data_IF_319329056316
#
_entry.id   IF_319329056316
#
_cell.length_a   1.000
_cell.length_b   1.000
_cell.length_c   1.000
_cell.angle_alpha   90.00
_cell.angle_beta   90.00
_cell.angle_gamma   90.00
#
_symmetry.space_group_name_H-M   'P 1'
#
loop_
_entity.id
_entity.type
_entity.pdbx_description
1 polymer ?
#
# COMPACT_ATOMS: atom_id res chain seq x y z
N UNK A 1 57.44 34.40 70.41
CA UNK A 1 56.11 35.49 70.61
C UNK A 1 55.05 34.66 70.00
N UNK A 2 53.96 34.74 70.34
CA UNK A 2 52.37 33.74 70.01
C UNK A 2 51.97 34.67 68.31
N UNK A 3 51.33 33.60 67.74
CA UNK A 3 50.43 34.19 66.99
C UNK A 3 49.79 33.11 66.39
N UNK A 4 47.90 32.56 66.39
CA UNK A 4 47.72 30.96 66.36
C UNK A 4 47.16 31.10 65.04
N UNK A 5 45.85 30.32 64.98
CA UNK A 5 44.52 30.25 64.02
C UNK A 5 45.02 29.55 62.83
N UNK A 6 44.22 28.57 61.86
CA UNK A 6 42.69 28.39 61.93
C UNK A 6 42.00 27.23 61.80
N UNK A 7 41.28 25.96 62.70
CA UNK A 7 40.99 25.19 61.46
C UNK A 7 39.77 25.60 60.88
N UNK A 8 39.58 24.85 59.66
CA UNK A 8 38.62 25.25 59.11
C UNK A 8 37.93 23.16 58.61
N UNK A 9 36.78 23.13 58.90
CA UNK A 9 35.77 22.12 58.50
C UNK A 9 35.31 21.94 57.22
N UNK A 10 35.65 21.48 56.10
CA UNK A 10 34.98 21.36 55.25
C UNK A 10 33.85 20.21 54.93
N UNK A 11 32.41 20.51 55.15
CA UNK A 11 31.53 19.52 54.72
C UNK A 11 31.46 19.38 53.67
N UNK A 12 31.94 18.16 53.40
CA UNK A 12 31.11 17.11 52.32
C UNK A 12 29.38 17.21 51.65
N UNK A 13 29.43 18.38 50.86
CA UNK A 13 27.43 18.15 50.72
C UNK A 13 27.55 17.31 49.33
N UNK A 14 26.73 15.63 49.86
CA UNK A 14 26.41 14.74 48.88
C UNK A 14 25.29 15.92 48.32
N UNK A 15 25.45 15.74 46.66
CA UNK A 15 24.58 15.61 45.44
C UNK A 15 23.86 14.48 45.01
N UNK A 16 22.64 14.47 45.50
CA UNK A 16 21.59 13.08 44.98
C UNK A 16 21.41 13.47 44.04
N UNK A 17 21.89 12.46 42.98
CA UNK A 17 21.53 12.61 41.53
C UNK A 17 19.81 12.55 41.28
N UNK A 18 19.25 13.16 40.22
CA UNK A 18 17.59 12.86 40.10
C UNK A 18 17.98 12.57 38.57
N UNK A 19 17.94 11.13 38.86
CA UNK A 19 17.11 10.54 37.79
C UNK A 19 16.45 10.52 36.92
N UNK A 20 16.35 11.69 35.55
CA UNK A 20 15.56 11.33 35.08
C UNK A 20 14.88 10.32 34.12
N UNK A 21 14.20 9.51 34.63
CA UNK A 21 13.83 8.00 33.38
C UNK A 21 13.04 8.93 31.99
N UNK A 22 13.88 8.87 31.10
CA UNK A 22 13.40 9.21 29.39
C UNK A 22 12.55 8.01 29.22
N UNK A 23 11.09 8.41 29.06
CA UNK A 23 9.90 7.54 28.80
C UNK A 23 10.50 7.08 27.51
N UNK A 24 11.27 6.45 26.68
CA UNK A 24 10.85 6.20 25.17
C UNK A 24 9.77 5.60 24.99
N UNK A 25 9.14 7.12 24.65
CA UNK A 25 7.56 5.96 23.93
C UNK A 25 8.44 4.96 22.40
N UNK A 26 8.09 3.98 22.13
CA UNK A 26 8.40 3.57 20.75
C UNK A 26 8.07 4.04 19.80
N UNK A 27 8.78 4.97 18.94
CA UNK A 27 8.40 5.50 17.81
C UNK A 27 8.17 4.64 17.42
N UNK A 28 6.67 4.46 16.31
CA UNK A 28 6.34 3.10 15.40
C UNK A 28 6.87 3.35 14.34
N UNK A 29 7.74 2.03 13.59
CA UNK A 29 8.72 2.08 12.74
C UNK A 29 7.39 2.50 12.06
N UNK A 30 7.49 3.00 10.75
CA UNK A 30 6.45 2.65 9.65
C UNK A 30 6.49 1.24 9.83
N UNK A 31 5.86 0.40 9.76
CA UNK A 31 5.19 -0.90 8.88
C UNK A 31 5.81 -0.47 7.42
N UNK A 32 6.84 -0.96 7.02
CA UNK A 32 7.49 -1.18 5.86
C UNK A 32 6.18 -1.30 4.66
N UNK A 33 6.18 -0.62 3.44
CA UNK A 33 4.94 -0.07 2.83
C UNK A 33 4.52 -1.24 2.27
N UNK A 34 3.68 -1.79 2.79
CA UNK A 34 2.80 -3.07 2.20
C UNK A 34 2.83 -3.13 0.40
N UNK A 35 3.61 -3.89 0.23
CA UNK A 35 3.35 -4.08 -1.74
C UNK A 35 2.34 -5.37 -1.72
N UNK A 36 1.67 -5.23 -2.83
CA UNK A 36 0.68 -5.89 -2.72
C UNK A 36 0.40 -6.18 -4.55
N UNK A 37 0.64 -7.33 -4.65
CA UNK A 37 0.86 -7.88 -5.86
C UNK A 37 -0.57 -7.79 -6.65
N UNK A 38 -0.90 -7.51 -8.11
CA UNK A 38 -1.80 -7.64 -8.78
C UNK A 38 -1.57 -8.65 -10.09
N UNK A 39 -2.72 -9.55 -10.36
CA UNK A 39 -2.61 -9.68 -11.81
C UNK A 39 -3.49 -9.89 -12.66
N UNK A 40 -3.88 -10.01 -13.56
CA UNK A 40 -4.44 -10.37 -14.54
C UNK A 40 -5.32 -11.84 -14.99
N UNK A 41 -5.86 -12.35 -14.77
CA UNK A 41 -6.31 -13.86 -14.70
C UNK A 41 -7.22 -14.46 -15.32
N UNK A 42 -7.34 -15.51 -15.86
CA UNK A 42 -9.10 -16.06 -16.49
C UNK A 42 -9.32 -16.70 -15.78
N UNK A 43 -10.64 -16.20 -16.22
CA UNK A 43 -11.71 -16.93 -15.00
C UNK A 43 -12.84 -16.03 -14.63
N UNK A 44 -13.43 -15.90 -13.25
CA UNK A 44 -14.01 -15.44 -12.69
C UNK A 44 -13.15 -14.84 -11.30
N UNK A 45 -14.06 -14.27 -10.66
CA UNK A 45 -13.74 -14.07 -8.85
C UNK A 45 -14.18 -14.96 -7.96
N UNK A 46 -15.18 -15.85 -8.60
CA UNK A 46 -15.27 -17.07 -7.86
C UNK A 46 -14.38 -18.37 -7.99
N UNK A 47 -13.94 -18.56 -8.91
CA UNK A 47 -12.90 -19.57 -9.81
C UNK A 47 -11.85 -18.89 -10.25
N UNK A 48 -10.59 -18.20 -10.08
CA UNK A 48 -9.59 -17.63 -10.57
C UNK A 48 -8.78 -18.33 -10.71
N UNK A 49 -8.21 -18.53 -12.26
CA UNK A 49 -8.02 -19.20 -13.34
C UNK A 49 -6.14 -18.84 -13.31
N UNK A 50 -5.66 -19.07 -14.24
CA UNK A 50 -4.30 -18.96 -14.29
C UNK A 50 -3.81 -17.48 -14.47
N UNK A 51 -2.98 -17.14 -14.47
CA UNK A 51 -1.86 -15.65 -14.78
C UNK A 51 -1.90 -15.20 -16.09
N UNK A 52 -2.39 -14.62 -16.74
CA UNK A 52 -2.05 -14.15 -17.93
C UNK A 52 -1.63 -12.27 -18.31
N UNK A 53 -1.90 -11.74 -16.78
CA UNK A 53 -1.05 -10.26 -17.35
C UNK A 53 -0.55 -10.18 -15.83
N UNK A 54 0.63 -10.07 -15.76
CA UNK A 54 1.37 -9.40 -14.73
C UNK A 54 1.56 -7.99 -14.14
N UNK A 55 0.57 -7.19 -12.95
CA UNK A 55 0.96 -6.09 -12.75
C UNK A 55 2.33 -5.93 -12.05
N UNK A 56 2.72 -4.37 -11.94
CA UNK A 56 3.33 -3.97 -10.52
C UNK A 56 2.51 -3.90 -9.41
N UNK A 57 3.41 -3.94 -8.28
CA UNK A 57 3.32 -4.25 -6.83
C UNK A 57 2.12 -2.86 -6.71
N UNK A 58 0.97 -3.01 -6.07
CA UNK A 58 0.20 -1.82 -5.86
C UNK A 58 0.88 -1.59 -4.27
N UNK A 59 1.16 -0.40 -4.06
CA UNK A 59 1.94 0.49 -2.76
C UNK A 59 1.48 1.81 -2.50
N UNK A 60 0.97 1.91 -1.28
CA UNK A 60 1.00 3.23 -0.82
C UNK A 60 2.32 4.09 -1.28
N UNK A 61 1.56 5.60 -1.89
CA UNK A 61 2.90 6.54 -1.96
C UNK A 61 4.05 6.70 -0.80
N UNK A 62 4.86 7.15 -1.61
CA UNK A 62 5.84 7.78 -0.69
C UNK A 62 5.97 9.11 -0.39
N UNK A 63 6.33 9.76 0.41
CA UNK A 63 6.68 10.89 1.12
C UNK A 63 5.71 11.51 2.32
N UNK A 64 5.56 12.65 2.46
CA UNK A 64 4.50 13.44 3.47
C UNK A 64 3.49 14.04 3.07
N UNK A 65 2.53 13.29 3.82
CA UNK A 65 1.08 13.70 3.62
C UNK A 65 0.62 15.63 3.31
N UNK A 66 0.12 15.67 2.41
CA UNK A 66 -0.23 16.87 1.99
C UNK A 66 -1.91 17.17 1.55
N UNK A 67 -2.55 18.26 2.52
CA UNK A 67 -3.72 18.87 2.16
C UNK A 67 -4.45 18.12 4.01
N UNK A 68 -5.40 17.44 3.13
CA UNK A 68 -6.27 17.26 4.73
C UNK A 68 -6.04 16.02 5.35
N UNK A 69 -5.79 16.26 6.46
CA UNK A 69 -5.58 14.60 7.85
C UNK A 69 -6.02 13.92 7.51
N UNK A 70 -7.30 14.01 7.45
CA UNK A 70 -8.35 12.45 7.18
C UNK A 70 -8.70 12.24 5.72
N UNK A 71 -8.08 12.48 4.53
CA UNK A 71 -7.82 11.91 3.24
C UNK A 71 -7.45 10.26 3.69
N UNK A 72 -8.52 9.71 2.66
CA UNK A 72 -7.74 8.54 2.41
C UNK A 72 -6.55 8.04 1.56
N UNK A 73 -5.24 7.31 2.15
CA UNK A 73 -4.71 7.17 1.35
C UNK A 73 -4.81 5.89 0.66
N UNK A 74 -5.25 6.21 -0.91
CA UNK A 74 -4.92 4.98 -2.01
C UNK A 74 -3.56 4.10 -2.41
N UNK A 75 -3.80 3.12 -2.22
CA UNK A 75 -2.65 2.33 -3.16
C UNK A 75 -2.93 2.12 -4.62
N UNK A 76 -1.77 2.47 -5.02
CA UNK A 76 -2.01 2.61 -6.59
C UNK A 76 -0.59 1.62 -7.20
N UNK A 77 -1.05 1.18 -8.37
CA UNK A 77 0.16 0.79 -9.45
C UNK A 77 -0.45 1.01 -10.67
N UNK A 78 0.05 1.18 -11.70
CA UNK A 78 0.43 1.51 -12.90
C UNK A 78 1.31 -0.06 -14.13
N UNK A 79 1.21 -0.36 -14.74
CA UNK A 79 1.46 -1.31 -15.95
C UNK A 79 1.17 -1.30 -17.29
N UNK A 80 1.94 -1.54 -18.20
CA UNK A 80 1.90 -1.93 -19.49
C UNK A 80 1.88 -3.47 -19.98
N UNK A 81 0.67 -3.81 -19.87
CA UNK A 81 0.35 -5.15 -20.46
C UNK A 81 0.83 -5.71 -21.42
N UNK A 82 1.41 -6.92 -21.84
CA UNK A 82 1.72 -6.81 -23.32
C UNK A 82 0.34 -7.99 -24.31
N UNK A 83 -0.76 -7.45 -24.10
CA UNK A 83 -2.45 -7.80 -24.15
C UNK A 83 -2.87 -6.75 -24.81
N UNK A 84 -3.14 -6.62 -25.94
CA UNK A 84 -4.45 -5.83 -26.21
C UNK A 84 -5.75 -5.91 -25.66
N UNK A 85 -6.49 -4.75 -25.49
CA UNK A 85 -7.66 -4.49 -24.33
C UNK A 85 -9.11 -5.37 -24.84
N UNK A 86 -8.79 -5.84 -26.61
CA UNK A 86 -9.88 -6.81 -26.87
C UNK A 86 -9.48 -8.16 -26.65
N UNK A 87 -8.00 -8.64 -26.85
CA UNK A 87 -7.69 -9.98 -26.08
C UNK A 87 -7.79 -10.23 -25.06
N UNK A 88 -7.85 -9.01 -23.97
CA UNK A 88 -8.23 -9.02 -22.41
C UNK A 88 -10.10 -9.43 -22.74
N UNK A 89 -10.42 -8.57 -23.53
CA UNK A 89 -11.93 -8.87 -23.39
C UNK A 89 -12.81 -9.66 -24.46
N UNK A 90 -11.56 -10.83 -24.83
CA UNK A 90 -12.21 -11.59 -25.64
C UNK A 90 -12.75 -13.25 -24.70
N UNK A 91 -12.35 -12.80 -23.90
CA UNK A 91 -12.53 -14.42 -22.88
C UNK A 91 -12.79 -13.70 -21.52
N UNK A 92 -13.54 -14.62 -20.31
CA UNK A 92 -13.48 -14.01 -18.72
C UNK A 92 -12.21 -13.55 -18.20
N UNK A 93 -11.98 -12.68 -17.98
CA UNK A 93 -10.73 -12.27 -16.97
C UNK A 93 -10.90 -11.34 -15.62
N UNK A 94 -10.20 -11.48 -14.76
CA UNK A 94 -10.77 -10.79 -13.83
C UNK A 94 -9.21 -9.92 -13.27
N UNK A 95 -9.10 -8.63 -12.72
CA UNK A 95 -7.88 -8.25 -11.70
C UNK A 95 -8.35 -8.89 -10.77
N UNK A 96 -6.93 -9.68 -10.51
CA UNK A 96 -7.39 -9.97 -8.58
C UNK A 96 -5.77 -9.38 -8.01
N UNK A 97 -6.37 -9.25 -7.01
CA UNK A 97 -5.44 -8.33 -5.66
C UNK A 97 -4.62 -9.24 -4.43
N UNK A 98 -3.77 -9.19 -4.01
CA UNK A 98 -2.85 -10.11 -3.70
C UNK A 98 -2.69 -9.45 -1.81
N UNK A 99 -3.24 -10.13 -0.77
CA UNK A 99 -2.58 -9.52 0.48
C UNK A 99 -1.33 -9.18 0.63
N UNK A 100 -0.10 -9.90 0.85
CA UNK A 100 1.46 -9.64 0.33
C UNK A 100 1.84 -10.35 -0.59
N UNK A 101 3.21 -10.23 -0.78
CA UNK A 101 4.19 -11.41 -1.29
C UNK A 101 4.28 -12.25 0.13
N UNK A 102 4.50 -12.61 0.60
CA UNK A 102 4.45 -13.79 1.71
C UNK A 102 2.74 -14.06 1.76
N UNK A 103 2.14 -13.65 1.45
CA UNK A 103 0.69 -13.93 1.48
C UNK A 103 0.01 -13.89 0.43
N UNK A 104 0.72 -14.71 -0.52
CA UNK A 104 0.46 -14.82 -2.06
C UNK A 104 -0.75 -15.66 -2.17
N UNK A 105 -1.37 -16.36 -1.34
CA UNK A 105 -2.60 -17.38 -1.47
C UNK A 105 -4.11 -16.19 -1.01
N UNK A 106 -4.01 -15.72 -0.44
CA UNK A 106 -5.04 -14.81 0.34
C UNK A 106 -4.83 -13.48 -0.82
N UNK A 107 -6.50 -13.66 -0.69
CA UNK A 107 -6.84 -12.38 -2.06
C UNK A 107 -7.40 -11.73 -1.19
N UNK A 108 -7.86 -10.15 -1.53
CA UNK A 108 -8.33 -8.90 -1.02
C UNK A 108 -9.24 -8.38 -1.46
N UNK A 109 -9.42 -8.47 -3.14
CA UNK A 109 -10.10 -7.62 -3.99
C UNK A 109 -9.67 -8.29 -5.29
N UNK A 110 -11.01 -8.48 -5.78
CA UNK A 110 -11.61 -8.96 -7.21
C UNK A 110 -12.34 -7.97 -7.93
N UNK A 111 -12.00 -8.27 -9.40
CA UNK A 111 -13.21 -7.43 -10.00
C UNK A 111 -13.38 -7.98 -11.79
N UNK A 112 -14.30 -8.41 -12.50
CA UNK A 112 -14.39 -9.26 -13.48
C UNK A 112 -14.06 -8.03 -14.38
N UNK A 113 -13.28 -8.29 -15.71
CA UNK A 113 -12.99 -7.13 -16.48
C UNK A 113 -14.27 -7.16 -17.53
N UNK A 114 -15.01 -6.61 -17.35
CA UNK A 114 -16.62 -6.10 -18.14
C UNK A 114 -16.55 -4.80 -18.10
N UNK A 115 -17.97 -4.28 -19.05
CA UNK A 115 -18.64 -3.19 -19.06
C UNK A 115 -18.93 -2.25 -20.11
N UNK A 116 -18.66 -1.28 -19.99
CA UNK A 116 -18.92 0.15 -21.07
C UNK A 116 -17.60 0.63 -21.59
N UNK A 117 -17.22 0.71 -22.72
CA UNK A 117 -16.15 1.06 -23.08
C UNK A 117 -16.35 2.85 -23.16
N UNK A 118 -15.25 4.08 -22.74
CA UNK A 118 -15.72 5.41 -22.50
C UNK A 118 -15.42 5.77 -24.08
N UNK A 119 -15.50 6.91 -24.40
CA UNK A 119 -15.31 7.57 -25.15
C UNK A 119 -14.05 7.56 -26.00
N UNK A 120 -12.83 7.25 -24.95
CA UNK A 120 -11.53 6.84 -25.37
C UNK A 120 -11.25 5.64 -25.95
N UNK A 121 -12.07 4.74 -25.82
CA UNK A 121 -11.99 3.20 -25.93
C UNK A 121 -11.44 2.45 -24.31
N UNK A 122 -11.23 3.22 -23.51
CA UNK A 122 -10.67 2.72 -21.57
C UNK A 122 -11.77 1.98 -21.31
N UNK A 123 -11.64 1.27 -20.41
CA UNK A 123 -12.76 0.47 -19.16
C UNK A 123 -12.39 0.56 -18.06
N UNK A 124 -13.22 1.06 -17.10
CA UNK A 124 -12.95 1.07 -15.68
C UNK A 124 -14.09 0.23 -14.96
N UNK A 125 -13.41 -0.83 -14.14
CA UNK A 125 -14.03 -1.84 -13.32
C UNK A 125 -14.02 -1.49 -11.68
N UNK A 126 -15.00 -2.14 -11.17
CA UNK A 126 -14.83 -1.79 -9.93
C UNK A 126 -13.98 -2.95 -9.47
N UNK A 127 -13.52 -2.85 -7.92
CA UNK A 127 -12.90 -3.99 -7.02
C UNK A 127 -14.02 -4.24 -5.92
N UNK A 128 -14.48 -5.32 -6.25
CA UNK A 128 -14.81 -5.68 -4.80
C UNK A 128 -13.66 -6.20 -3.62
N UNK A 129 -14.33 -6.08 -2.47
CA UNK A 129 -14.00 -6.66 -1.63
C UNK A 129 -13.81 -8.33 -1.81
N UNK A 130 -13.06 -9.41 -1.23
CA UNK A 130 -12.74 -10.75 -1.25
C UNK A 130 -12.73 -11.00 0.36
N UNK A 131 -13.21 -12.58 1.41
CA UNK A 131 -13.21 -13.18 2.40
C UNK A 131 -13.59 -11.85 3.13
N UNK A 132 -14.17 -10.47 3.26
CA UNK A 132 -14.35 -9.19 4.25
C UNK A 132 -12.92 -8.40 4.38
N UNK A 133 -12.00 -8.52 3.52
CA UNK A 133 -11.04 -8.12 3.44
C UNK A 133 -10.63 -6.56 4.53
N UNK A 134 -11.61 -5.82 3.78
CA UNK A 134 -12.05 -4.49 3.91
C UNK A 134 -11.15 -3.33 2.99
N UNK A 135 -10.79 -4.44 1.53
CA UNK A 135 -10.11 -3.60 0.57
C UNK A 135 -11.41 -3.41 -0.72
N UNK A 136 -11.60 -2.24 -1.20
CA UNK A 136 -12.16 -2.27 -2.17
C UNK A 136 -11.56 -1.38 -2.98
N UNK A 137 -11.46 -0.75 -4.58
CA UNK A 137 -10.85 -0.01 -5.82
C UNK A 137 -11.62 -0.42 -6.87
N UNK A 138 -10.51 0.33 -7.68
CA UNK A 138 -11.49 0.52 -9.31
C UNK A 138 -9.87 0.03 -9.94
N UNK A 139 -10.14 -0.38 -11.10
CA UNK A 139 -8.69 -0.63 -12.17
C UNK A 139 -9.46 0.03 -13.44
N UNK A 140 -8.49 0.99 -14.44
CA UNK A 140 -8.80 1.90 -15.28
C UNK A 140 -7.70 0.62 -16.25
N UNK A 141 -8.53 0.36 -17.48
CA UNK A 141 -7.55 -0.27 -18.43
C UNK A 141 -8.21 0.47 -19.52
N UNK A 142 -6.61 1.18 -20.54
CA UNK A 142 -7.11 1.60 -21.39
C UNK A 142 -5.99 0.72 -22.60
N UNK A 143 -6.32 1.24 -24.00
CA UNK A 143 -5.58 1.08 -24.94
C UNK A 143 -3.69 1.34 -25.62
N UNK A 144 -3.22 0.35 -25.03
CA UNK A 144 -1.75 1.46 -25.30
C UNK A 144 -1.08 1.99 -26.05
N UNK A 145 -0.34 2.78 -26.12
CA UNK A 145 -0.43 3.91 -27.35
C UNK A 145 0.02 3.19 -28.45
N UNK A 146 1.17 1.97 -28.11
CA UNK A 146 1.60 1.17 -29.25
C UNK A 146 0.37 0.40 -30.05
N UNK A 147 -0.43 0.39 -29.51
CA UNK A 147 -1.91 -0.47 -29.86
C UNK A 147 -1.56 -2.27 -30.03
N UNK A 148 -0.50 -2.35 -29.41
CA UNK A 148 -0.22 -4.09 -28.82
C UNK A 148 -0.18 -4.38 -27.50
N UNK A 149 -0.61 -3.43 -26.51
CA UNK A 149 -0.62 -3.62 -25.04
C UNK A 149 -1.55 -3.06 -24.71
N UNK A 150 -2.00 -3.46 -22.94
CA UNK A 150 -2.78 -2.20 -22.26
C UNK A 150 -2.37 -1.63 -21.53
N UNK A 151 -2.66 -0.12 -21.04
CA UNK A 151 -1.85 0.42 -19.83
C UNK A 151 -3.40 -0.09 -18.30
N UNK A 152 -2.75 -0.27 -17.25
CA UNK A 152 -3.82 -0.76 -16.77
C UNK A 152 -3.15 0.09 -15.21
N UNK A 153 -4.27 1.12 -14.50
CA UNK A 153 -3.40 1.73 -13.55
C UNK A 153 -5.25 0.98 -12.05
N UNK A 154 -4.90 0.53 -11.37
CA UNK A 154 -5.18 -0.20 -9.79
C UNK A 154 -5.17 1.14 -9.24
N UNK A 155 -6.25 1.22 -8.54
CA UNK A 155 -6.59 2.17 -7.17
C UNK A 155 -7.07 1.19 -6.05
N UNK A 156 -6.83 1.13 -4.92
CA UNK A 156 -6.83 0.34 -3.63
C UNK A 156 -7.27 1.27 -2.36
N UNK A 157 -8.18 1.33 -1.88
CA UNK A 157 -8.18 1.91 -0.41
C UNK A 157 -9.03 0.50 0.95
N UNK A 158 -8.52 0.94 1.72
CA UNK A 158 -8.73 0.18 2.65
C UNK A 158 -10.09 0.99 3.53
N UNK A 159 -11.20 0.06 3.37
CA UNK A 159 -12.56 0.53 4.00
C UNK A 159 -12.08 0.73 5.84
N UNK A 160 -12.41 1.98 6.00
CA UNK A 160 -12.10 2.04 7.20
C UNK A 160 -13.23 1.56 8.48
#
# INVERSE_FOLDING_TARGET
MLTPVLLASIAVGSLTAVSLAQDATPEATPSGAVTRPGHIHTGTCDEVGEVVGPLENLAAPEGGAVGQSNALTAQTSFSNVGLTLDQILADNHVVNLHLSDEEIAVYIACGEIGGVLDANGALVIGLGETEGSGFSGIAYLAPGADGASTDVSVFLVEDR
#
